data_IF_347067894997
#
_entry.id   IF_347067894997
#
_cell.length_a   1.000
_cell.length_b   1.000
_cell.length_c   1.000
_cell.angle_alpha   90.00
_cell.angle_beta   90.00
_cell.angle_gamma   90.00
#
_symmetry.space_group_name_H-M   'P 1'
#
loop_
_entity.id
_entity.type
_entity.pdbx_description
1 polymer ?
#
# COMPACT_ATOMS: atom_id res chain seq x y z
N UNK A 1 -44.02 -18.09 12.40
CA UNK A 1 -42.90 -17.91 13.32
C UNK A 1 -41.61 -16.70 13.16
N UNK A 2 -41.87 -15.67 13.77
CA UNK A 2 -40.84 -14.94 13.55
C UNK A 2 -39.65 -14.39 14.24
N UNK A 3 -38.82 -15.74 13.96
CA UNK A 3 -37.07 -15.45 15.20
C UNK A 3 -36.51 -14.47 14.58
N UNK A 4 -36.20 -13.53 15.23
CA UNK A 4 -35.21 -12.37 15.09
C UNK A 4 -34.25 -12.52 16.11
N UNK A 5 -32.75 -12.66 16.38
CA UNK A 5 -31.34 -12.42 16.30
C UNK A 5 -30.48 -11.67 15.91
N UNK A 6 -30.43 -10.40 15.55
CA UNK A 6 -29.07 -9.86 15.56
C UNK A 6 -28.48 -10.13 16.48
N UNK A 7 -27.09 -10.21 16.19
CA UNK A 7 -25.58 -9.57 17.15
C UNK A 7 -24.76 -8.98 16.31
N UNK A 8 -25.04 -7.35 17.00
CA UNK A 8 -23.80 -6.44 16.14
C UNK A 8 -23.18 -6.33 17.64
N UNK A 9 -21.66 -6.90 17.21
CA UNK A 9 -20.87 -6.93 18.13
C UNK A 9 -19.97 -5.89 17.69
N UNK A 10 -19.90 -4.53 18.25
CA UNK A 10 -19.44 -3.03 17.99
C UNK A 10 -18.02 -3.45 18.78
N UNK A 11 -16.95 -4.05 17.92
CA UNK A 11 -15.87 -3.84 18.62
C UNK A 11 -15.11 -2.02 17.84
N UNK A 12 -14.89 -1.49 19.32
CA UNK A 12 -14.65 -0.19 19.11
C UNK A 12 -13.30 -0.26 19.41
N UNK A 13 -12.45 -0.12 18.29
CA UNK A 13 -10.86 0.30 18.74
C UNK A 13 -10.93 1.93 18.43
N UNK A 14 -10.47 2.66 19.90
CA UNK A 14 -10.10 3.42 20.14
C UNK A 14 -8.02 3.81 20.17
N UNK A 15 -8.44 4.29 18.92
CA UNK A 15 -6.54 4.68 18.69
C UNK A 15 -6.13 6.43 19.06
N UNK A 16 -6.17 6.42 20.55
CA UNK A 16 -5.46 7.33 21.11
C UNK A 16 -4.28 7.78 20.29
N UNK A 17 -3.97 8.90 19.34
CA UNK A 17 -3.11 9.22 18.90
C UNK A 17 -2.99 10.62 20.01
N UNK A 18 -2.00 10.68 21.08
CA UNK A 18 -2.04 11.33 22.10
C UNK A 18 -0.82 12.38 21.46
N UNK A 19 -1.10 13.39 21.06
CA UNK A 19 -0.25 14.16 20.25
C UNK A 19 0.76 15.28 21.41
N UNK A 20 2.39 14.85 20.99
CA UNK A 20 2.69 15.60 21.79
C UNK A 20 2.71 17.39 21.75
N UNK A 21 2.59 17.62 23.16
CA UNK A 21 2.43 19.48 23.48
C UNK A 21 2.76 19.51 24.96
N UNK A 22 4.42 19.71 25.43
CA UNK A 22 4.78 19.88 26.03
C UNK A 22 4.35 21.44 26.59
N UNK A 23 3.64 21.77 27.91
CA UNK A 23 4.28 22.51 29.16
C UNK A 23 3.49 22.40 29.90
N UNK A 24 4.48 21.83 31.45
CA UNK A 24 3.56 22.00 32.93
C UNK A 24 3.65 22.84 33.35
N UNK A 25 2.49 22.71 34.33
CA UNK A 25 2.23 23.10 35.78
C UNK A 25 1.74 22.36 36.85
N UNK A 26 1.79 22.16 37.87
CA UNK A 26 1.74 21.30 38.81
C UNK A 26 0.75 21.16 39.66
N UNK A 27 0.08 20.18 40.83
CA UNK A 27 0.60 19.31 41.42
C UNK A 27 -0.79 18.54 42.05
N UNK A 28 -0.30 17.09 42.58
CA UNK A 28 0.87 16.43 43.49
C UNK A 28 0.66 14.99 43.67
N UNK A 29 1.74 14.12 43.31
CA UNK A 29 1.75 12.52 44.10
C UNK A 29 1.57 11.59 43.03
N UNK A 30 2.31 10.55 42.96
CA UNK A 30 3.47 10.00 43.80
C UNK A 30 3.81 9.32 42.68
N UNK A 31 5.54 9.41 42.92
CA UNK A 31 6.19 8.46 42.28
C UNK A 31 6.84 7.48 42.89
N UNK A 32 7.16 6.12 42.17
CA UNK A 32 8.23 5.73 41.40
C UNK A 32 8.19 5.14 40.52
N UNK A 33 8.86 5.19 39.62
CA UNK A 33 10.02 4.61 38.79
C UNK A 33 9.41 2.38 38.68
N UNK A 34 8.47 2.51 37.65
CA UNK A 34 8.33 0.79 37.29
C UNK A 34 8.02 0.59 35.38
N UNK A 35 8.20 1.80 34.42
CA UNK A 35 7.76 2.19 33.14
C UNK A 35 8.70 1.09 31.99
N UNK A 36 9.69 1.34 32.89
CA UNK A 36 11.27 0.78 31.73
C UNK A 36 11.53 -0.20 31.96
N UNK A 37 11.40 -1.15 32.88
CA UNK A 37 11.89 -2.57 33.14
C UNK A 37 11.47 -3.51 32.70
N UNK A 38 9.85 -3.25 32.10
CA UNK A 38 8.99 -4.19 32.11
C UNK A 38 8.91 -4.30 30.60
N UNK A 39 9.41 -3.95 29.81
CA UNK A 39 9.16 -3.89 28.36
C UNK A 39 10.51 -4.72 27.52
N UNK A 40 11.58 -4.94 28.55
CA UNK A 40 12.93 -5.91 28.22
C UNK A 40 12.58 -7.12 28.64
N UNK A 41 11.52 -7.52 29.41
CA UNK A 41 11.51 -9.16 29.53
C UNK A 41 10.41 -9.78 28.66
N UNK A 42 9.51 -8.29 28.31
CA UNK A 42 8.15 -9.46 27.16
C UNK A 42 8.65 -9.48 26.33
N UNK A 43 9.99 -8.40 25.55
CA UNK A 43 10.58 -8.68 24.65
C UNK A 43 11.59 -10.05 24.31
N UNK A 44 12.28 -10.24 25.57
CA UNK A 44 12.98 -11.99 25.98
C UNK A 44 12.37 -12.95 25.82
N UNK A 45 10.65 -12.69 26.56
CA UNK A 45 9.96 -14.10 26.23
C UNK A 45 9.65 -14.55 25.33
N UNK A 46 9.31 -13.51 24.24
CA UNK A 46 9.09 -13.87 22.77
C UNK A 46 9.98 -14.45 21.94
N UNK A 47 11.07 -14.63 22.20
CA UNK A 47 12.79 -14.98 21.71
C UNK A 47 12.64 -16.55 21.82
N UNK A 48 12.76 -16.48 23.27
CA UNK A 48 12.75 -18.29 23.69
C UNK A 48 11.62 -19.18 23.40
N UNK A 49 10.34 -18.38 22.98
CA UNK A 49 9.30 -19.49 22.68
C UNK A 49 9.39 -20.01 20.99
N UNK A 50 10.08 -18.59 20.25
CA UNK A 50 10.13 -19.22 19.01
C UNK A 50 11.60 -20.30 18.59
N UNK A 51 12.33 -20.32 19.65
CA UNK A 51 13.50 -21.39 19.20
C UNK A 51 12.94 -22.80 19.87
N UNK A 52 12.24 -22.96 20.71
CA UNK A 52 11.93 -24.29 21.38
C UNK A 52 10.83 -24.90 20.07
N UNK A 53 10.39 -24.44 19.10
CA UNK A 53 9.19 -24.45 18.50
C UNK A 53 10.03 -25.07 16.93
N UNK A 54 10.94 -24.49 16.37
CA UNK A 54 11.48 -24.89 15.01
C UNK A 54 12.02 -26.09 14.89
N UNK A 55 12.50 -27.12 16.40
CA UNK A 55 13.03 -28.42 15.96
C UNK A 55 11.93 -29.48 15.94
N UNK A 56 10.79 -29.25 16.56
CA UNK A 56 9.55 -30.36 16.62
C UNK A 56 9.39 -30.25 15.02
N UNK A 57 9.47 -29.10 14.04
CA UNK A 57 8.60 -29.19 12.88
C UNK A 57 9.07 -29.42 11.56
N UNK A 58 10.57 -29.69 12.29
CA UNK A 58 11.35 -29.85 10.87
C UNK A 58 11.25 -31.60 10.17
N UNK A 59 10.73 -32.62 11.14
CA UNK A 59 10.54 -33.83 10.69
C UNK A 59 8.98 -33.91 10.06
N UNK A 60 8.09 -33.12 10.68
CA UNK A 60 6.87 -33.46 9.54
C UNK A 60 6.20 -32.68 8.77
N UNK A 61 7.63 -31.75 7.99
CA UNK A 61 7.59 -30.95 7.09
C UNK A 61 7.67 -31.20 5.56
N UNK A 62 7.92 -32.31 5.35
CA UNK A 62 8.50 -32.72 3.68
C UNK A 62 7.25 -32.25 2.78
N UNK A 63 6.24 -33.02 3.53
CA UNK A 63 4.61 -32.73 2.68
C UNK A 63 3.49 -31.39 2.47
N UNK A 64 4.08 -30.79 3.40
CA UNK A 64 3.05 -29.43 4.17
C UNK A 64 3.83 -28.30 3.61
N UNK A 65 5.04 -28.14 3.16
CA UNK A 65 5.75 -26.97 2.45
C UNK A 65 5.07 -26.85 1.30
N UNK A 66 4.93 -27.65 0.41
CA UNK A 66 4.60 -27.40 -1.02
C UNK A 66 3.38 -27.04 -0.94
N UNK A 67 2.20 -27.49 -0.19
CA UNK A 67 0.73 -26.94 -0.37
C UNK A 67 0.70 -25.05 0.39
N UNK A 68 1.76 -25.42 1.54
CA UNK A 68 1.85 -24.35 1.86
C UNK A 68 2.29 -23.17 1.06
N UNK A 69 3.59 -23.38 0.83
CA UNK A 69 3.90 -22.44 -0.42
C UNK A 69 3.32 -21.71 -1.71
N UNK A 70 2.87 -23.27 -2.15
CA UNK A 70 1.94 -22.71 -3.64
C UNK A 70 0.89 -21.68 -2.71
N UNK A 71 -0.33 -21.97 -1.48
CA UNK A 71 -1.00 -20.85 -0.62
C UNK A 71 -0.74 -19.86 -0.77
N UNK A 72 1.04 -19.51 0.09
CA UNK A 72 1.84 -18.40 0.10
C UNK A 72 1.73 -17.47 -1.24
N UNK A 73 2.37 -18.22 -2.16
CA UNK A 73 2.60 -17.85 -3.65
C UNK A 73 1.28 -17.07 -4.76
N UNK A 74 0.01 -18.01 -4.25
CA UNK A 74 -1.24 -17.37 -4.86
C UNK A 74 -1.93 -16.44 -4.07
N UNK A 75 -1.84 -16.20 -2.84
CA UNK A 75 -2.22 -15.17 -1.76
C UNK A 75 -0.70 -14.00 -2.70
N UNK A 76 0.16 -14.03 -2.51
CA UNK A 76 0.91 -13.01 -2.60
C UNK A 76 0.79 -12.09 -4.50
N UNK A 77 0.77 -13.30 -4.95
CA UNK A 77 0.12 -13.03 -6.64
C UNK A 77 -1.47 -11.79 -6.78
N UNK A 78 -1.96 -12.50 -6.31
CA UNK A 78 -3.46 -12.08 -5.64
C UNK A 78 -3.33 -10.71 -4.83
N UNK A 79 -2.37 -10.28 -4.17
CA UNK A 79 -1.93 -8.90 -3.14
C UNK A 79 -1.13 -8.47 -4.02
N UNK A 80 -0.22 -8.49 -4.81
CA UNK A 80 0.07 -7.81 -6.19
C UNK A 80 -0.93 -7.20 -6.87
N UNK A 81 -1.77 -8.16 -7.78
CA UNK A 81 -2.58 -7.81 -8.31
C UNK A 81 -3.86 -6.96 -8.15
N UNK A 82 -3.90 -6.90 -6.77
CA UNK A 82 -4.91 -5.78 -5.94
C UNK A 82 -4.38 -4.76 -5.78
N UNK A 83 -3.39 -4.77 -5.72
CA UNK A 83 -2.06 -3.63 -5.33
C UNK A 83 -1.80 -2.77 -6.59
N UNK A 84 -1.93 -3.50 -7.65
CA UNK A 84 -1.82 -2.68 -9.08
C UNK A 84 -2.62 -2.03 -9.51
N UNK A 85 -3.65 -2.83 -9.33
CA UNK A 85 -5.51 -2.32 -9.71
C UNK A 85 -5.61 -1.43 -8.71
N UNK A 86 -5.36 -0.86 -7.47
CA UNK A 86 -5.47 -0.23 -6.99
C UNK A 86 -4.69 1.44 -7.73
N UNK A 87 -3.80 1.19 -7.56
CA UNK A 87 -2.22 2.04 -8.55
C UNK A 87 -2.66 2.43 -9.32
N UNK A 88 -3.34 1.73 -10.34
CA UNK A 88 -4.27 2.29 -11.63
C UNK A 88 -5.50 2.78 -11.42
N UNK A 89 -6.51 2.24 -10.28
CA UNK A 89 -7.54 2.84 -10.41
C UNK A 89 -6.84 4.78 -9.92
N UNK A 90 -5.91 5.10 -8.69
CA UNK A 90 -5.38 5.94 -7.97
C UNK A 90 -4.90 6.94 -9.29
N UNK A 91 -4.35 6.56 -10.00
CA UNK A 91 -3.67 7.66 -10.85
C UNK A 91 -4.82 7.71 -12.33
N UNK A 92 -5.75 7.01 -12.45
CA UNK A 92 -6.78 7.11 -13.19
C UNK A 92 -7.62 8.37 -12.92
N UNK A 93 -8.40 8.27 -11.52
CA UNK A 93 -8.98 9.49 -10.76
C UNK A 93 -8.02 10.91 -10.73
N UNK A 94 -6.95 10.89 -10.62
CA UNK A 94 -5.92 11.34 -10.34
C UNK A 94 -5.77 12.69 -11.78
N UNK A 95 -5.75 11.23 -12.97
CA UNK A 95 -5.62 12.00 -14.32
C UNK A 95 -6.95 12.61 -14.56
N UNK A 96 -7.77 12.21 -14.37
CA UNK A 96 -9.17 12.43 -14.72
C UNK A 96 -9.45 13.70 -13.44
N UNK A 97 -8.92 14.10 -12.92
CA UNK A 97 -9.41 15.01 -12.08
C UNK A 97 -8.21 16.31 -12.34
N UNK A 98 -6.61 16.06 -12.58
CA UNK A 98 -6.50 17.04 -13.04
C UNK A 98 -6.10 17.93 -14.77
N UNK A 99 -6.37 16.74 -15.44
CA UNK A 99 -6.57 16.73 -16.89
C UNK A 99 -7.92 16.38 -17.35
N UNK A 100 -9.28 16.94 -17.21
CA UNK A 100 -10.57 16.67 -17.42
C UNK A 100 -10.23 17.15 -18.86
N UNK A 101 -9.97 17.90 -19.93
CA UNK A 101 -9.89 17.58 -21.73
C UNK A 101 -9.16 16.71 -21.74
N UNK A 102 -8.07 16.02 -21.29
CA UNK A 102 -7.14 15.24 -22.01
C UNK A 102 -8.25 13.50 -21.63
N UNK A 103 -8.94 13.68 -20.46
CA UNK A 103 -10.00 12.54 -20.25
C UNK A 103 -11.01 12.16 -20.78
N UNK A 104 -11.75 13.35 -21.59
CA UNK A 104 -13.05 13.64 -22.01
C UNK A 104 -13.17 12.19 -23.21
N UNK A 105 -14.34 11.30 -23.01
CA UNK A 105 -14.49 10.27 -23.42
C UNK A 105 -13.86 9.14 -23.50
N UNK A 106 -12.40 9.52 -22.58
CA UNK A 106 -11.45 8.07 -22.56
C UNK A 106 -12.44 6.97 -21.09
N UNK A 107 -12.11 5.73 -21.51
CA UNK A 107 -11.90 5.00 -20.59
C UNK A 107 -11.11 4.98 -19.51
N UNK A 108 -11.67 4.14 -18.77
CA UNK A 108 -10.71 4.18 -17.22
C UNK A 108 -9.44 3.32 -17.38
N UNK A 109 -9.97 2.16 -18.43
CA UNK A 109 -8.82 1.38 -18.55
C UNK A 109 -7.66 2.06 -19.82
N UNK A 110 -8.60 2.85 -20.43
CA UNK A 110 -7.16 3.65 -21.24
C UNK A 110 -5.92 4.44 -20.49
N UNK A 111 -6.95 4.97 -19.91
CA UNK A 111 -6.24 5.66 -18.85
C UNK A 111 -4.99 5.54 -18.06
N UNK A 112 -5.86 4.58 -17.69
CA UNK A 112 -4.64 3.27 -16.51
C UNK A 112 -3.69 2.24 -17.64
N UNK A 113 -3.70 2.64 -19.05
CA UNK A 113 -2.82 1.78 -19.33
C UNK A 113 -1.45 2.92 -20.03
N UNK A 114 -1.81 4.22 -19.74
CA UNK A 114 -0.40 4.83 -19.58
C UNK A 114 0.14 4.84 -18.51
N UNK A 115 -0.49 4.92 -17.33
CA UNK A 115 0.60 4.38 -15.95
C UNK A 115 1.08 3.11 -16.24
N UNK A 116 0.59 1.91 -16.97
CA UNK A 116 1.10 0.76 -17.10
C UNK A 116 2.00 0.87 -18.02
N UNK A 117 2.48 1.68 -19.08
CA UNK A 117 3.05 1.60 -19.75
C UNK A 117 4.36 2.65 -19.34
N UNK A 118 4.03 3.22 -19.20
CA UNK A 118 5.25 4.62 -17.86
C UNK A 118 5.68 3.49 -17.26
N UNK A 119 5.13 2.89 -16.55
CA UNK A 119 5.87 1.71 -15.54
C UNK A 119 6.92 0.87 -15.97
N UNK A 120 6.19 0.52 -17.40
CA UNK A 120 7.27 -0.32 -18.40
C UNK A 120 8.28 0.50 -18.50
N UNK A 121 8.14 1.36 -18.90
CA UNK A 121 9.62 2.21 -19.64
C UNK A 121 10.61 2.50 -18.42
N UNK A 122 9.94 2.92 -17.65
CA UNK A 122 10.51 3.52 -15.98
C UNK A 122 11.18 1.64 -15.85
N UNK A 123 10.60 0.52 -15.76
CA UNK A 123 11.32 -0.44 -15.48
C UNK A 123 12.57 -0.88 -16.30
N UNK A 124 11.96 -0.62 -17.77
CA UNK A 124 13.47 -0.86 -18.58
C UNK A 124 14.66 0.00 -18.71
N UNK A 125 14.63 0.63 -17.58
CA UNK A 125 15.88 1.86 -17.35
C UNK A 125 16.00 3.11 -18.52
N UNK A 126 14.55 3.43 -19.16
CA UNK A 126 14.45 4.74 -20.07
C UNK A 126 15.09 5.64 -19.31
N UNK A 127 15.67 6.39 -20.28
CA UNK A 127 15.77 8.17 -19.53
C UNK A 127 14.84 8.75 -20.06
N UNK A 128 14.65 9.36 -18.34
CA UNK A 128 13.41 10.50 -17.94
C UNK A 128 12.58 10.85 -19.54
N UNK A 129 13.60 11.64 -20.13
CA UNK A 129 12.96 12.35 -20.88
C UNK A 129 12.57 12.05 -22.33
N UNK A 130 12.97 10.46 -22.48
CA UNK A 130 12.17 9.44 -23.32
C UNK A 130 10.91 9.37 -22.55
N UNK A 131 10.74 8.96 -21.56
CA UNK A 131 9.17 8.42 -20.79
C UNK A 131 8.53 9.67 -21.06
N UNK A 132 8.84 11.16 -20.63
CA UNK A 132 8.17 12.27 -20.63
C UNK A 132 7.58 12.63 -22.33
N UNK A 133 8.73 12.82 -23.14
CA UNK A 133 8.22 12.49 -24.63
C UNK A 133 7.27 11.13 -25.26
N UNK A 134 7.17 10.40 -24.56
CA UNK A 134 6.07 9.04 -24.93
C UNK A 134 5.03 9.67 -24.57
N UNK A 135 4.60 9.98 -23.05
CA UNK A 135 3.87 10.64 -22.30
C UNK A 135 2.69 11.88 -23.30
N UNK A 136 3.92 12.71 -23.88
CA UNK A 136 3.16 13.76 -24.79
C UNK A 136 2.03 12.98 -25.50
N UNK A 137 2.57 11.98 -26.15
CA UNK A 137 1.76 11.30 -26.80
C UNK A 137 0.69 10.54 -26.50
N UNK A 138 0.79 9.78 -25.71
CA UNK A 138 0.28 8.47 -24.73
C UNK A 138 -0.67 9.26 -23.82
N UNK A 139 -0.50 10.50 -23.20
CA UNK A 139 -1.28 11.27 -22.49
C UNK A 139 -2.73 11.98 -23.31
N UNK A 140 -2.50 12.97 -24.52
CA UNK A 140 -3.02 13.55 -25.65
C UNK A 140 -4.32 12.73 -25.85
N UNK A 141 -6.00 13.48 -26.41
CA UNK A 141 -6.57 12.86 -26.45
C UNK A 141 -7.09 13.84 -28.02
N UNK A 142 -7.80 12.40 -28.82
CA UNK A 142 -8.56 13.56 -29.83
C UNK A 142 -7.65 14.57 -30.70
N UNK A 143 -6.42 14.12 -30.90
CA UNK A 143 -5.50 14.81 -31.76
C UNK A 143 -4.74 16.10 -30.67
N UNK A 144 -5.16 16.06 -29.58
CA UNK A 144 -4.46 16.98 -28.72
C UNK A 144 -3.50 16.33 -28.07
N UNK A 145 -1.92 16.78 -28.09
CA UNK A 145 -0.94 15.89 -27.34
C UNK A 145 -0.87 16.95 -26.12
N UNK A 146 -0.48 16.18 -25.15
CA UNK A 146 -0.10 16.59 -23.62
C UNK A 146 0.67 17.57 -24.05
N UNK A 147 1.31 18.58 -23.41
CA UNK A 147 2.03 19.87 -23.24
C UNK A 147 3.14 19.15 -22.56
N UNK A 148 4.59 19.67 -22.92
CA UNK A 148 6.01 18.79 -22.08
C UNK A 148 5.32 19.16 -20.63
N UNK A 149 5.08 19.95 -20.51
CA UNK A 149 4.92 20.58 -18.83
C UNK A 149 3.44 19.27 -18.44
N UNK A 150 2.55 19.07 -18.46
CA UNK A 150 1.60 17.74 -18.65
C UNK A 150 2.09 16.35 -18.57
N UNK A 151 3.20 16.50 -19.69
CA UNK A 151 3.71 15.13 -19.29
C UNK A 151 4.65 14.80 -18.31
N UNK A 152 5.53 15.94 -17.90
CA UNK A 152 6.52 15.63 -16.75
C UNK A 152 5.42 15.37 -15.27
N UNK A 153 4.61 16.19 -15.44
CA UNK A 153 3.81 16.31 -14.31
C UNK A 153 2.90 14.82 -14.11
N UNK A 154 2.02 14.26 -15.16
CA UNK A 154 1.74 13.20 -15.35
C UNK A 154 2.92 12.28 -15.08
N UNK A 155 4.42 12.11 -15.53
CA UNK A 155 5.40 11.29 -15.10
C UNK A 155 5.98 11.36 -13.64
N UNK A 156 5.40 12.44 -12.96
CA UNK A 156 5.82 12.81 -11.41
C UNK A 156 4.78 11.98 -10.81
N UNK A 157 3.54 11.82 -11.44
CA UNK A 157 2.64 10.84 -10.42
C UNK A 157 2.54 9.56 -10.93
N UNK A 158 3.43 9.25 -12.04
CA UNK A 158 3.33 7.96 -12.66
C UNK A 158 4.52 7.57 -11.37
N UNK A 159 5.13 7.73 -11.29
CA UNK A 159 6.97 7.27 -11.02
C UNK A 159 6.39 6.33 -9.60
N UNK A 160 6.24 7.11 -8.11
CA UNK A 160 5.77 6.84 -7.23
C UNK A 160 4.81 5.13 -7.55
N UNK A 161 3.73 5.18 -8.03
CA UNK A 161 3.03 4.36 -8.05
C UNK A 161 3.61 2.22 -9.37
N UNK A 162 5.18 2.65 -9.98
CA UNK A 162 5.68 1.87 -10.52
C UNK A 162 5.94 0.53 -10.31
#
# INVERSE_FOLDING_TARGET
MRIAAAVITASAIVFAVAGCSSNDNGSTETTPNSAKDNVSAALSSAANAAEGAVSSASAAAGSAISSAGAAASTLASQARGAVDTAKVSTFTVAFKTRYPSLAEGRDDAVIGDILNQTCADINANKPESEVVTSLEARAGNEGTAATPEQAQEIYNMAKPLC
#
